data_IF_153931534437
#
_entry.id   IF_153931534437
#
_cell.length_a   1.000
_cell.length_b   1.000
_cell.length_c   1.000
_cell.angle_alpha   90.00
_cell.angle_beta   90.00
_cell.angle_gamma   90.00
#
_symmetry.space_group_name_H-M   'P 1'
#
loop_
_entity.id
_entity.type
_entity.pdbx_description
1 polymer ?
#
# COMPACT_ATOMS: atom_id res chain seq x y z
N UNK A 1 36.17 -36.18 20.86
CA UNK A 1 35.65 -35.60 19.92
C UNK A 1 34.29 -34.84 19.81
N UNK A 2 34.97 -33.52 19.91
CA UNK A 2 33.24 -33.19 20.37
C UNK A 2 32.91 -32.26 19.05
N UNK A 3 31.81 -33.02 18.49
CA UNK A 3 31.08 -32.06 17.58
C UNK A 3 30.32 -30.70 18.23
N UNK A 4 30.64 -29.65 17.84
CA UNK A 4 29.95 -28.68 18.42
C UNK A 4 28.96 -27.82 17.52
N UNK A 5 27.67 -28.62 17.87
CA UNK A 5 26.32 -27.95 16.92
C UNK A 5 26.07 -26.71 17.24
N UNK A 6 26.80 -25.55 16.26
CA UNK A 6 25.95 -24.12 16.29
C UNK A 6 24.66 -24.46 15.98
N UNK A 7 24.24 -24.24 17.21
CA UNK A 7 22.37 -23.73 17.17
C UNK A 7 22.11 -22.19 17.31
N UNK A 8 22.36 -21.35 16.25
CA UNK A 8 21.78 -20.27 16.01
C UNK A 8 20.55 -19.58 16.75
N UNK A 9 20.49 -19.05 18.28
CA UNK A 9 19.04 -19.17 18.67
C UNK A 9 19.01 -17.87 17.93
N UNK A 10 17.09 -17.86 17.46
CA UNK A 10 16.47 -17.15 16.78
C UNK A 10 15.57 -16.33 18.64
N UNK A 11 15.82 -15.13 18.95
CA UNK A 11 15.14 -14.50 19.90
C UNK A 11 14.36 -14.21 19.11
N UNK A 12 13.14 -15.07 20.08
CA UNK A 12 11.98 -14.72 19.43
C UNK A 12 11.36 -13.06 20.20
N UNK A 13 10.34 -12.59 19.07
CA UNK A 13 10.28 -11.39 19.98
C UNK A 13 8.86 -11.64 20.65
N UNK A 14 8.96 -10.92 22.01
CA UNK A 14 8.08 -10.66 22.96
C UNK A 14 6.82 -11.29 22.52
N UNK A 15 6.09 -11.58 21.32
CA UNK A 15 5.09 -11.87 20.61
C UNK A 15 5.14 -13.21 20.00
N UNK A 16 6.25 -13.83 20.46
CA UNK A 16 6.14 -15.96 20.01
C UNK A 16 7.16 -15.59 18.28
N UNK A 17 7.15 -14.39 17.26
CA UNK A 17 7.33 -15.20 16.21
C UNK A 17 9.35 -14.83 16.17
N UNK A 18 9.70 -15.26 15.48
CA UNK A 18 11.46 -15.13 15.73
C UNK A 18 12.16 -13.98 14.98
N UNK A 19 12.84 -13.08 15.76
CA UNK A 19 13.10 -11.88 15.03
C UNK A 19 13.42 -11.66 14.38
N UNK A 20 13.59 -11.73 13.14
CA UNK A 20 14.10 -11.74 11.81
C UNK A 20 15.11 -10.21 11.63
N UNK A 21 16.98 -11.14 12.36
CA UNK A 21 16.90 -9.70 11.77
C UNK A 21 17.11 -9.62 9.98
N UNK A 22 16.62 -7.96 9.78
CA UNK A 22 16.24 -8.20 8.16
C UNK A 22 17.58 -8.19 7.64
N UNK A 23 17.75 -9.63 6.76
CA UNK A 23 18.87 -9.47 6.21
C UNK A 23 19.49 -8.18 5.67
N UNK A 24 19.62 -6.83 5.77
CA UNK A 24 19.61 -5.81 4.56
C UNK A 24 20.76 -5.76 4.22
N UNK A 25 21.89 -6.17 4.25
CA UNK A 25 22.83 -6.90 3.51
C UNK A 25 22.15 -7.80 2.48
N UNK A 26 21.88 -8.91 2.23
CA UNK A 26 21.73 -9.42 1.60
C UNK A 26 20.25 -8.78 0.75
N UNK A 27 19.66 -8.17 1.13
CA UNK A 27 18.82 -7.55 -0.01
C UNK A 27 19.66 -6.30 -0.69
N UNK A 28 20.76 -5.75 0.07
CA UNK A 28 21.49 -4.85 -0.97
C UNK A 28 21.87 -5.41 -2.05
N UNK A 29 23.01 -6.45 -1.36
CA UNK A 29 23.53 -7.78 -2.32
C UNK A 29 22.72 -8.28 -3.72
N UNK A 30 21.64 -8.79 -3.25
CA UNK A 30 20.77 -9.44 -4.34
C UNK A 30 19.81 -8.46 -5.07
N UNK A 31 18.97 -7.67 -4.64
CA UNK A 31 18.04 -6.53 -5.10
C UNK A 31 18.35 -5.67 -5.75
N UNK A 32 18.84 -4.45 -4.57
CA UNK A 32 19.55 -3.29 -4.77
C UNK A 32 20.04 -3.05 -5.98
N UNK A 33 21.65 -3.18 -5.45
CA UNK A 33 22.48 -3.39 -6.26
C UNK A 33 22.37 -3.95 -7.83
N UNK A 34 21.98 -5.01 -7.74
CA UNK A 34 21.64 -4.85 -9.40
C UNK A 34 20.45 -4.30 -10.00
N UNK A 35 19.67 -3.87 -9.09
CA UNK A 35 18.65 -2.71 -9.65
C UNK A 35 19.22 -1.60 -10.17
N UNK A 36 20.35 -0.90 -9.25
CA UNK A 36 21.16 0.22 -9.39
C UNK A 36 22.18 -0.26 -10.30
N UNK A 37 22.99 -1.13 -10.67
CA UNK A 37 23.90 -1.73 -11.52
C UNK A 37 22.72 -1.57 -12.81
N UNK A 38 22.16 -1.89 -13.53
CA UNK A 38 20.75 -1.94 -14.52
C UNK A 38 20.75 -0.20 -15.03
N UNK A 39 19.81 0.19 -13.73
CA UNK A 39 19.62 1.26 -14.08
C UNK A 39 20.84 2.44 -14.02
N UNK A 40 22.17 2.65 -13.64
CA UNK A 40 23.11 2.97 -13.76
C UNK A 40 23.69 3.05 -15.79
N UNK A 41 23.56 1.53 -16.02
CA UNK A 41 24.07 1.55 -17.19
C UNK A 41 23.17 1.96 -18.13
N UNK A 42 21.81 1.98 -17.73
CA UNK A 42 20.72 2.88 -18.60
C UNK A 42 20.99 4.20 -18.91
N UNK A 43 20.84 4.62 -17.66
CA UNK A 43 20.95 6.18 -17.69
C UNK A 43 22.64 6.69 -18.19
N UNK A 44 23.64 5.67 -18.37
CA UNK A 44 24.70 6.20 -18.97
C UNK A 44 24.36 6.00 -20.98
N UNK A 45 23.82 4.74 -20.72
CA UNK A 45 23.33 4.59 -22.72
C UNK A 45 22.41 5.53 -22.95
N UNK A 46 21.62 5.97 -22.21
CA UNK A 46 20.96 7.07 -22.90
C UNK A 46 20.82 8.42 -22.57
N UNK A 47 22.30 9.08 -21.85
CA UNK A 47 22.62 9.75 -21.54
C UNK A 47 21.75 10.93 -20.81
N UNK A 48 21.34 10.18 -19.80
CA UNK A 48 20.07 11.09 -19.12
C UNK A 48 20.01 12.18 -17.90
N UNK A 49 21.39 12.07 -17.88
CA UNK A 49 21.67 12.58 -16.58
C UNK A 49 21.30 13.91 -16.44
N UNK A 50 21.44 14.63 -17.41
CA UNK A 50 20.25 16.00 -17.90
C UNK A 50 19.40 15.84 -16.96
N UNK A 51 18.67 15.31 -16.81
CA UNK A 51 16.76 14.73 -16.46
C UNK A 51 17.26 15.01 -14.88
N UNK A 52 17.97 15.00 -14.16
CA UNK A 52 17.85 15.64 -12.50
C UNK A 52 17.79 16.94 -12.18
N UNK A 53 18.76 18.08 -13.36
CA UNK A 53 18.27 19.06 -13.05
C UNK A 53 17.30 19.78 -13.25
N UNK A 54 15.76 19.60 -14.10
CA UNK A 54 14.26 19.84 -14.17
C UNK A 54 13.65 19.07 -12.39
N UNK A 55 14.14 17.75 -12.73
CA UNK A 55 12.99 16.75 -12.03
C UNK A 55 13.99 16.35 -10.88
N UNK A 56 14.88 16.30 -10.56
CA UNK A 56 15.97 16.14 -9.27
C UNK A 56 14.73 16.10 -7.74
N UNK A 57 14.34 17.05 -7.84
CA UNK A 57 13.47 17.33 -6.65
C UNK A 57 12.41 16.28 -6.46
N UNK A 58 11.88 15.64 -7.52
CA UNK A 58 11.02 14.60 -7.53
C UNK A 58 11.42 13.28 -6.32
N UNK A 59 13.38 12.95 -6.88
CA UNK A 59 13.42 11.92 -5.54
C UNK A 59 13.29 12.52 -4.46
N UNK A 60 13.64 13.28 -4.13
CA UNK A 60 13.80 13.99 -2.66
C UNK A 60 12.01 13.82 -2.17
N UNK A 61 10.84 14.38 -2.62
CA UNK A 61 9.90 13.61 -2.72
C UNK A 61 9.31 12.59 -2.35
N UNK A 62 9.92 11.16 -3.17
CA UNK A 62 10.08 10.15 -3.56
C UNK A 62 10.93 9.53 -2.19
N UNK A 63 11.60 9.54 -1.58
CA UNK A 63 12.29 9.56 -0.17
C UNK A 63 11.43 9.11 0.68
N UNK A 64 10.60 10.82 0.83
CA UNK A 64 9.90 10.83 2.05
C UNK A 64 8.39 9.57 1.13
N UNK A 65 7.90 9.79 0.67
CA UNK A 65 6.98 8.72 -0.22
C UNK A 65 7.59 7.16 -0.27
N UNK A 66 8.59 6.85 -0.41
CA UNK A 66 8.74 5.45 -0.69
C UNK A 66 8.78 4.89 0.20
N UNK A 67 9.87 5.67 1.73
CA UNK A 67 10.08 5.71 3.15
C UNK A 67 8.29 5.17 3.94
N UNK A 68 7.41 5.96 3.52
CA UNK A 68 6.05 5.93 4.16
C UNK A 68 5.28 4.66 3.28
N UNK A 69 5.80 4.36 2.25
CA UNK A 69 5.34 3.46 1.71
C UNK A 69 5.89 2.06 2.11
N UNK A 70 6.74 1.51 2.38
CA UNK A 70 7.49 0.27 2.69
C UNK A 70 6.79 0.34 4.38
N UNK A 71 6.98 1.14 5.19
CA UNK A 71 6.39 1.23 6.64
C UNK A 71 5.19 1.37 6.49
N UNK A 72 4.09 1.67 5.81
CA UNK A 72 2.66 1.53 6.12
C UNK A 72 1.83 0.16 4.84
N UNK A 73 0.26 0.23 4.74
CA UNK A 73 -0.31 -0.31 3.74
C UNK A 73 -1.26 0.39 2.88
N UNK A 74 -0.49 1.92 2.90
CA UNK A 74 -1.29 2.55 2.09
C UNK A 74 -0.49 3.25 0.39
N UNK A 75 1.08 2.69 0.64
CA UNK A 75 2.01 3.07 -0.19
C UNK A 75 2.11 4.29 -0.44
N UNK A 76 3.49 4.59 -1.12
CA UNK A 76 3.85 5.72 -1.00
C UNK A 76 2.95 7.19 -1.26
N UNK A 77 2.04 6.74 -2.66
CA UNK A 77 1.00 7.62 -3.27
C UNK A 77 0.63 8.72 -2.03
N UNK A 78 0.29 8.01 -0.66
CA UNK A 78 -0.17 9.16 0.51
C UNK A 78 0.30 10.04 0.78
N UNK A 79 1.90 10.33 0.63
CA UNK A 79 2.59 11.70 0.77
C UNK A 79 3.28 12.08 -0.49
N UNK A 80 3.50 11.10 -1.05
CA UNK A 80 4.06 11.65 -2.98
C UNK A 80 2.69 12.32 -3.62
N UNK A 81 1.36 11.76 -4.09
CA UNK A 81 0.61 12.47 -4.79
C UNK A 81 0.14 13.85 -4.22
N UNK A 82 -0.63 14.14 -3.02
CA UNK A 82 -0.51 15.47 -2.47
C UNK A 82 0.32 16.53 -2.76
N UNK A 83 1.81 16.18 -2.91
CA UNK A 83 2.89 16.80 -3.00
C UNK A 83 2.65 17.27 -4.34
N UNK A 84 2.82 15.93 -5.39
CA UNK A 84 2.91 16.13 -6.35
C UNK A 84 1.81 16.94 -6.74
N UNK A 85 0.71 16.95 -6.66
CA UNK A 85 -0.50 17.30 -7.03
C UNK A 85 -1.29 18.86 -6.59
N UNK A 86 -0.68 19.18 -5.26
CA UNK A 86 -1.16 20.18 -4.80
C UNK A 86 0.00 21.57 -5.01
N UNK A 87 1.49 21.08 -4.80
CA UNK A 87 2.43 21.78 -4.56
C UNK A 87 3.35 21.41 -5.54
N UNK A 88 3.25 21.19 -6.31
CA UNK A 88 4.27 20.96 -8.00
C UNK A 88 3.11 21.25 -9.06
N UNK A 89 1.68 21.32 -9.14
CA UNK A 89 0.46 21.48 -9.74
C UNK A 89 1.11 20.41 -11.13
N UNK A 90 1.55 19.30 -10.83
CA UNK A 90 1.32 17.85 -11.46
C UNK A 90 -0.01 17.91 -11.57
N UNK A 91 -0.53 17.10 -12.77
CA UNK A 91 -1.63 16.39 -13.17
C UNK A 91 -2.06 15.31 -12.92
N UNK A 92 -3.44 14.92 -12.04
CA UNK A 92 -3.56 13.85 -11.71
C UNK A 92 -3.25 12.52 -12.14
N UNK A 93 -3.57 12.80 -13.82
CA UNK A 93 -2.92 11.29 -14.79
C UNK A 93 -1.51 11.17 -14.66
N UNK A 94 -0.76 12.35 -14.74
CA UNK A 94 1.10 12.14 -15.28
C UNK A 94 1.13 11.78 -13.24
N UNK A 95 0.40 12.18 -12.39
CA UNK A 95 0.58 11.63 -10.70
C UNK A 95 0.56 9.90 -10.92
N UNK A 96 -0.46 9.47 -11.17
CA UNK A 96 -1.16 8.11 -11.21
C UNK A 96 -0.06 7.22 -12.40
N UNK A 97 0.16 7.68 -13.16
CA UNK A 97 0.97 7.09 -14.22
C UNK A 97 2.47 7.13 -13.66
N UNK A 98 3.12 8.23 -12.89
CA UNK A 98 4.42 7.58 -12.38
C UNK A 98 4.00 7.11 -10.48
N UNK A 99 3.29 7.20 -10.52
CA UNK A 99 2.67 6.06 -9.03
C UNK A 99 3.28 4.39 -9.44
N UNK A 100 2.22 4.27 -10.06
CA UNK A 100 2.28 3.17 -10.63
C UNK A 100 3.86 2.30 -11.40
N UNK A 101 3.97 3.43 -11.92
CA UNK A 101 5.71 3.17 -12.00
C UNK A 101 6.73 2.89 -11.27
N UNK A 102 6.54 3.59 -10.40
CA UNK A 102 7.25 3.84 -9.20
C UNK A 102 7.10 2.55 -8.21
N UNK A 103 5.77 2.42 -8.00
CA UNK A 103 5.36 1.31 -6.98
C UNK A 103 5.79 0.03 -7.54
N UNK A 104 5.70 -0.28 -8.82
CA UNK A 104 6.21 -1.84 -9.92
C UNK A 104 7.69 -1.65 -9.32
N UNK A 105 8.65 -0.77 -8.80
CA UNK A 105 9.94 -0.87 -8.80
C UNK A 105 10.27 -0.90 -7.21
N UNK A 106 9.43 0.02 -6.47
CA UNK A 106 10.06 0.08 -4.75
C UNK A 106 9.10 -1.19 -4.58
N UNK A 107 7.40 -1.35 -4.71
CA UNK A 107 6.97 -2.31 -3.72
C UNK A 107 7.59 -3.52 -4.37
N UNK A 108 7.99 -3.72 -5.64
CA UNK A 108 8.73 -5.10 -6.27
C UNK A 108 9.78 -5.47 -5.14
N UNK A 109 10.57 -4.47 -4.97
CA UNK A 109 11.66 -4.29 -4.00
C UNK A 109 11.32 -4.64 -2.65
N UNK A 110 10.25 -4.08 -2.11
CA UNK A 110 10.15 -4.99 -0.89
C UNK A 110 9.55 -6.10 -0.63
N UNK A 111 8.47 -5.98 -2.00
CA UNK A 111 7.87 -7.62 -1.64
C UNK A 111 9.17 -8.77 -1.70
N UNK A 112 10.15 -8.40 -2.38
CA UNK A 112 11.54 -9.57 -2.48
C UNK A 112 12.06 -9.38 -1.50
N UNK A 113 12.17 -8.36 -0.44
CA UNK A 113 12.55 -8.58 0.87
C UNK A 113 11.99 -9.08 2.26
N UNK A 114 10.14 -8.72 1.76
CA UNK A 114 8.95 -9.88 2.56
C UNK A 114 9.44 -11.09 2.52
N UNK A 115 9.52 -11.64 0.86
CA UNK A 115 9.93 -12.99 0.88
C UNK A 115 11.56 -13.91 1.66
N UNK A 116 12.37 -12.82 1.28
CA UNK A 116 13.90 -12.86 1.60
C UNK A 116 13.49 -13.04 3.41
N UNK A 117 12.94 -12.59 3.83
CA UNK A 117 13.01 -12.37 5.08
C UNK A 117 11.46 -13.77 5.95
N UNK A 118 10.57 -14.07 4.75
CA UNK A 118 10.13 -14.99 4.97
C UNK A 118 8.92 -15.01 5.69
N UNK A 119 8.64 -13.27 5.82
CA UNK A 119 7.31 -12.96 6.61
C UNK A 119 5.40 -13.60 5.93
N UNK A 120 5.32 -14.12 7.25
CA UNK A 120 3.86 -14.66 6.73
C UNK A 120 3.09 -13.78 5.95
N UNK A 121 2.29 -14.43 4.85
CA UNK A 121 1.45 -13.31 4.29
C UNK A 121 0.04 -14.43 4.10
N UNK A 122 -0.86 -14.03 3.18
CA UNK A 122 -1.92 -14.80 2.97
C UNK A 122 -2.63 -14.92 1.58
N UNK A 123 -2.31 -15.66 0.85
CA UNK A 123 -1.46 -16.27 -0.52
C UNK A 123 -2.87 -16.38 -0.92
N UNK A 124 -3.65 -16.85 -0.21
CA UNK A 124 -5.10 -16.95 -1.09
C UNK A 124 -5.72 -15.50 -1.68
N UNK A 125 -5.44 -14.67 -0.51
CA UNK A 125 -5.68 -13.04 -1.15
C UNK A 125 -4.98 -12.27 -1.82
N UNK A 126 -3.87 -12.93 -2.25
CA UNK A 126 -3.04 -12.50 -3.32
C UNK A 126 -3.79 -13.10 -4.66
N UNK A 127 -3.89 -13.81 -4.85
CA UNK A 127 -4.54 -14.80 -5.53
C UNK A 127 -6.10 -14.29 -6.02
N UNK A 128 -7.00 -14.53 -5.61
CA UNK A 128 -7.99 -13.49 -5.68
C UNK A 128 -8.72 -12.02 -5.85
N UNK A 129 -7.96 -11.57 -5.08
CA UNK A 129 -7.56 -9.83 -4.75
C UNK A 129 -6.95 -9.39 -6.24
N UNK A 130 -6.08 -10.33 -6.79
CA UNK A 130 -5.35 -10.30 -7.61
C UNK A 130 -5.76 -10.32 -9.20
N UNK A 131 -6.52 -11.42 -9.35
CA UNK A 131 -7.63 -11.79 -10.32
C UNK A 131 -8.67 -10.67 -10.47
N UNK A 132 -9.29 -9.91 -9.69
CA UNK A 132 -9.88 -9.08 -9.41
C UNK A 132 -9.34 -7.33 -9.85
N UNK A 133 -7.98 -7.40 -9.06
CA UNK A 133 -7.56 -5.94 -9.42
C UNK A 133 -6.91 -6.04 -10.53
N UNK A 134 -6.71 -6.78 -11.36
CA UNK A 134 -6.46 -6.37 -13.10
C UNK A 134 -7.78 -5.75 -14.05
N UNK A 135 -8.71 -6.57 -14.17
CA UNK A 135 -9.69 -6.01 -14.36
C UNK A 135 -10.86 -4.43 -13.59
N UNK A 136 -10.18 -4.31 -12.99
CA UNK A 136 -10.41 -2.69 -12.27
C UNK A 136 -9.61 -2.13 -12.32
N UNK A 137 -8.42 -2.42 -12.16
CA UNK A 137 -7.14 -1.58 -12.57
C UNK A 137 -7.19 -1.11 -13.91
N UNK A 138 -7.89 -1.73 -15.14
CA UNK A 138 -7.90 -1.24 -16.99
C UNK A 138 -9.55 -0.58 -16.52
N UNK A 139 -10.50 -0.66 -15.63
CA UNK A 139 -12.01 -0.05 -15.92
C UNK A 139 -11.12 1.36 -15.16
N UNK A 140 -10.65 1.24 -14.09
CA UNK A 140 -10.19 2.54 -13.48
C UNK A 140 -9.18 3.27 -14.74
N UNK A 141 -8.40 2.75 -15.09
CA UNK A 141 -7.40 3.13 -16.27
C UNK A 141 -7.93 4.04 -17.92
N UNK A 142 -8.76 3.03 -17.73
CA UNK A 142 -8.73 3.79 -19.38
C UNK A 142 -10.17 4.02 -19.68
N UNK A 143 -11.58 3.95 -18.88
CA UNK A 143 -12.68 4.54 -18.91
C UNK A 143 -13.01 4.99 -17.67
N UNK A 144 -12.48 4.98 -16.53
CA UNK A 144 -12.82 6.38 -15.75
C UNK A 144 -11.92 7.14 -15.57
N UNK A 145 -10.77 7.14 -15.57
CA UNK A 145 -9.46 8.39 -15.75
C UNK A 145 -9.80 9.09 -16.37
N UNK A 146 -9.83 9.29 -17.67
CA UNK A 146 -10.10 10.22 -18.36
C UNK A 146 -11.71 11.22 -18.82
N UNK A 147 -12.40 10.59 -17.69
CA UNK A 147 -13.77 11.19 -17.55
C UNK A 147 -13.59 12.02 -16.38
N UNK A 148 -13.00 11.85 -15.59
CA UNK A 148 -12.97 12.28 -13.79
C UNK A 148 -12.03 13.61 -14.15
N UNK A 149 -12.87 14.81 -13.43
CA UNK A 149 -11.98 16.11 -13.38
C UNK A 149 -10.78 15.93 -12.23
N UNK A 150 -9.80 16.66 -12.52
CA UNK A 150 -8.43 16.78 -11.49
C UNK A 150 -9.08 16.91 -10.18
N UNK A 151 -10.15 17.76 -9.93
CA UNK A 151 -10.53 18.56 -8.55
C UNK A 151 -11.41 17.25 -8.27
N UNK A 152 -12.00 16.50 -8.83
CA UNK A 152 -12.37 15.09 -8.54
C UNK A 152 -11.58 14.15 -8.10
N UNK A 153 -10.57 13.98 -8.92
CA UNK A 153 -9.49 12.94 -8.11
C UNK A 153 -8.85 13.48 -7.07
N UNK A 154 -8.59 14.50 -6.87
CA UNK A 154 -7.55 15.35 -5.71
C UNK A 154 -8.95 14.72 -4.19
N UNK A 155 -9.51 15.22 -4.40
CA UNK A 155 -10.53 15.12 -3.22
C UNK A 155 -11.07 13.80 -2.84
N UNK A 156 -11.04 12.87 -4.10
CA UNK A 156 -11.36 11.32 -4.14
C UNK A 156 -10.13 10.33 -3.30
N UNK A 157 -8.94 11.05 -3.91
CA UNK A 157 -7.89 10.74 -3.12
C UNK A 157 -7.64 10.87 -1.56
N UNK A 158 -7.93 12.27 -1.39
CA UNK A 158 -7.65 12.63 0.04
C UNK A 158 -9.19 11.76 1.08
N UNK A 159 -10.22 11.88 0.30
CA UNK A 159 -11.69 11.03 1.16
C UNK A 159 -10.93 9.70 1.26
N UNK A 160 -10.31 8.45 0.52
CA UNK A 160 -10.62 7.63 0.47
C UNK A 160 -9.22 7.29 1.61
N UNK A 161 -7.89 7.98 1.87
CA UNK A 161 -6.79 7.88 2.41
C UNK A 161 -7.59 8.59 4.03
N UNK A 162 -8.14 9.68 3.90
CA UNK A 162 -8.86 9.88 5.62
C UNK A 162 -9.83 8.81 5.88
N UNK A 163 -10.79 8.09 5.46
CA UNK A 163 -11.52 7.00 5.86
C UNK A 163 -10.62 6.05 6.25
N UNK A 164 -9.44 5.69 5.51
CA UNK A 164 -8.73 4.44 5.93
C UNK A 164 -8.27 5.09 7.03
N UNK A 165 -7.63 6.21 7.54
CA UNK A 165 -6.59 6.63 8.55
C UNK A 165 -8.00 6.82 9.99
N UNK A 166 -9.29 6.91 9.45
CA UNK A 166 -10.05 6.89 11.19
C UNK A 166 -10.49 5.28 11.01
N UNK A 167 -10.33 4.88 10.15
CA UNK A 167 -10.49 2.36 10.65
C UNK A 167 -9.33 2.81 10.87
N UNK A 168 -7.78 3.27 10.78
CA UNK A 168 -6.76 2.23 11.34
C UNK A 168 -7.17 2.88 12.84
N UNK A 169 -6.98 4.03 12.56
CA UNK A 169 -7.13 4.88 14.24
C UNK A 169 -8.41 3.74 15.19
N UNK A 170 -10.00 3.51 14.50
CA UNK A 170 -10.45 3.28 15.63
C UNK A 170 -10.41 1.68 15.66
N UNK A 171 -9.83 1.36 15.08
CA UNK A 171 -9.21 -0.46 15.14
C UNK A 171 -8.10 -0.83 16.29
N UNK A 172 -7.52 0.43 16.36
CA UNK A 172 -6.13 0.48 17.58
C UNK A 172 -6.47 1.00 18.58
N UNK A 173 -7.91 1.58 18.84
CA UNK A 173 -8.17 2.04 19.76
C UNK A 173 -8.89 1.03 21.31
N UNK A 174 -9.11 -0.67 20.15
CA UNK A 174 -9.99 -1.24 20.96
C UNK A 174 -8.94 -2.55 21.20
N UNK A 175 -7.54 -2.49 21.96
CA UNK A 175 -6.08 -2.86 22.09
C UNK A 175 -6.91 -5.13 22.00
N UNK A 176 -8.18 -5.42 23.01
CA UNK A 176 -7.87 -6.62 23.16
C UNK A 176 -9.05 -7.56 21.66
N UNK A 177 -8.31 -7.51 20.71
CA UNK A 177 -8.71 -8.38 19.59
C UNK A 177 -7.80 -9.54 19.36
N UNK A 178 -8.51 -10.75 19.40
CA UNK A 178 -8.04 -12.04 18.57
C UNK A 178 -7.66 -11.63 17.16
N UNK A 179 -6.56 -11.65 16.80
CA UNK A 179 -5.88 -11.73 15.51
C UNK A 179 -5.63 -12.61 14.55
N UNK A 180 -6.34 -13.21 13.47
CA UNK A 180 -5.99 -14.38 13.14
C UNK A 180 -4.52 -14.55 12.29
N UNK A 181 -4.11 -15.46 11.80
CA UNK A 181 -2.61 -15.03 10.88
C UNK A 181 -3.29 -15.35 9.70
N UNK A 182 -4.93 -16.18 9.39
CA UNK A 182 -4.76 -16.32 7.85
C UNK A 182 -6.31 -16.69 8.26
N UNK A 183 -6.57 -17.34 6.84
CA UNK A 183 -8.28 -17.19 6.48
C UNK A 183 -8.59 -18.53 6.88
N UNK A 184 -9.01 -18.83 8.14
CA UNK A 184 -9.44 -20.38 8.56
C UNK A 184 -10.17 -21.41 8.01
N UNK A 185 -11.44 -20.42 7.21
CA UNK A 185 -12.33 -20.99 6.05
C UNK A 185 -12.74 -20.32 4.86
N UNK A 186 -11.84 -20.97 4.09
CA UNK A 186 -12.13 -20.52 2.78
C UNK A 186 -13.24 -21.47 1.94
N UNK A 187 -14.23 -20.39 1.63
CA UNK A 187 -15.45 -20.70 0.78
C UNK A 187 -15.22 -20.06 -0.73
N UNK A 188 -16.43 -20.03 -1.83
CA UNK A 188 -16.47 -19.32 -2.50
C UNK A 188 -16.80 -17.68 -2.49
N UNK A 189 -18.08 -18.26 -1.79
CA UNK A 189 -18.14 -16.43 -1.25
C UNK A 189 -16.98 -15.25 -0.47
N UNK A 190 -16.30 -16.28 0.15
CA UNK A 190 -14.76 -15.67 0.69
C UNK A 190 -14.00 -15.57 -0.72
N UNK A 191 -13.44 -16.37 -1.75
CA UNK A 191 -13.13 -16.16 -2.85
C UNK A 191 -13.76 -14.89 -3.71
N UNK A 192 -14.85 -14.74 -3.75
CA UNK A 192 -15.66 -13.68 -4.57
C UNK A 192 -15.71 -12.30 -3.54
N UNK A 193 -15.77 -12.17 -1.98
CA UNK A 193 -15.81 -10.84 -1.00
C UNK A 193 -14.34 -10.31 -1.65
N UNK A 194 -13.37 -11.32 -2.09
CA UNK A 194 -11.73 -10.54 -2.29
C UNK A 194 -11.67 -10.86 -3.56
N UNK A 195 -12.33 -11.13 -4.49
CA UNK A 195 -12.06 -10.56 -6.00
C UNK A 195 -12.65 -9.30 -5.58
N UNK A 196 -13.71 -8.88 -5.61
CA UNK A 196 -14.86 -7.94 -5.57
C UNK A 196 -13.71 -6.75 -4.55
N UNK A 197 -13.05 -6.76 -3.66
CA UNK A 197 -12.28 -6.09 -3.02
C UNK A 197 -10.74 -5.59 -3.52
N UNK A 198 -10.55 -6.89 -4.18
CA UNK A 198 -9.69 -6.17 -5.76
C UNK A 198 -9.90 -5.70 -7.01
N UNK A 199 -11.10 -6.41 -7.26
CA UNK A 199 -11.92 -5.08 -8.54
C UNK A 199 -12.09 -3.85 -7.96
N UNK A 200 -12.69 -3.34 -6.88
CA UNK A 200 -12.57 -2.01 -6.66
C UNK A 200 -11.35 -1.69 -6.25
N UNK A 201 -10.35 -2.15 -5.27
CA UNK A 201 -9.29 -1.85 -5.11
C UNK A 201 -8.56 -1.46 -6.26
N UNK A 202 -8.60 -1.95 -7.78
CA UNK A 202 -8.02 -1.94 -8.90
C UNK A 202 -8.72 -0.69 -9.21
N UNK A 203 -9.79 -0.45 -9.54
CA UNK A 203 -10.68 0.36 -10.13
C UNK A 203 -9.61 2.05 -8.95
N UNK A 204 -9.85 2.08 -8.13
CA UNK A 204 -9.10 3.32 -7.38
C UNK A 204 -7.64 3.19 -7.82
N UNK A 205 -7.09 2.39 -8.14
CA UNK A 205 -5.64 2.17 -8.15
C UNK A 205 -5.48 2.80 -9.87
N UNK A 206 -6.35 2.34 -10.66
CA UNK A 206 -6.15 2.96 -11.84
C UNK A 206 -6.65 4.02 -12.00
N UNK A 207 -7.32 5.50 -10.93
CA UNK A 207 -7.61 6.53 -11.07
C UNK A 207 -6.40 7.37 -10.32
N UNK A 208 -5.67 6.58 -9.35
CA UNK A 208 -4.83 6.93 -8.68
C UNK A 208 -3.33 7.14 -8.54
N UNK A 209 -3.18 5.37 -9.09
CA UNK A 209 -1.85 5.06 -9.29
C UNK A 209 -1.97 4.08 -7.91
N UNK A 210 -2.36 3.80 -6.36
CA UNK A 210 -2.70 3.46 -5.60
C UNK A 210 -3.89 2.87 -5.38
N UNK A 211 -4.02 1.60 -4.34
CA UNK A 211 -5.91 1.73 -4.12
C UNK A 211 -5.89 0.36 -3.28
N UNK A 212 -5.57 -0.96 -4.07
CA UNK A 212 -5.34 -1.89 -4.30
C UNK A 212 -5.15 -2.75 -2.81
N UNK A 213 -4.08 -2.27 -2.31
CA UNK A 213 -3.57 -2.21 -0.77
C UNK A 213 -4.32 -1.52 0.47
N UNK A 214 -4.99 -0.37 -0.28
CA UNK A 214 -5.64 0.21 0.95
C UNK A 214 -7.31 -0.63 0.94
N UNK A 215 -7.74 -0.54 0.38
CA UNK A 215 -9.06 -1.53 0.02
C UNK A 215 -8.65 -3.22 0.51
N UNK A 216 -8.05 -3.86 0.07
CA UNK A 216 -7.77 -5.05 0.29
C UNK A 216 -7.50 -5.35 2.04
N UNK A 217 -6.52 -4.56 2.28
CA UNK A 217 -5.86 -4.12 3.60
C UNK A 217 -6.91 -4.13 4.57
N UNK A 218 -8.06 -3.30 4.44
CA UNK A 218 -8.80 -2.55 5.09
C UNK A 218 -10.01 -4.34 5.01
N UNK A 219 -10.36 -5.11 4.03
CA UNK A 219 -10.99 -5.94 4.12
C UNK A 219 -10.25 -7.16 4.98
N UNK A 220 -8.97 -7.48 5.10
CA UNK A 220 -8.37 -8.82 5.95
C UNK A 220 -8.57 -7.98 7.12
N UNK A 221 -8.13 -6.76 7.47
CA UNK A 221 -7.91 -6.52 8.79
C UNK A 221 -9.66 -6.40 9.61
N UNK A 222 -10.26 -5.41 9.11
CA UNK A 222 -11.92 -5.44 9.42
C UNK A 222 -12.88 -6.60 9.36
N UNK A 223 -12.96 -7.30 7.61
CA UNK A 223 -13.74 -8.35 7.71
C UNK A 223 -13.82 -9.45 8.23
N UNK A 224 -11.96 -10.03 7.99
CA UNK A 224 -11.55 -11.07 8.39
C UNK A 224 -10.81 -11.08 9.88
N UNK A 225 -10.06 -10.14 10.51
CA UNK A 225 -9.34 -10.06 11.86
C UNK A 225 -8.05 -10.64 11.69
N UNK A 226 -7.57 -10.44 10.05
CA UNK A 226 -6.12 -11.24 10.06
C UNK A 226 -5.43 -9.61 10.56
N UNK A 227 -4.16 -10.05 11.58
CA UNK A 227 -3.16 -9.53 11.77
C UNK A 227 -2.23 -8.56 10.91
N UNK A 228 -2.07 -7.45 11.40
CA UNK A 228 -1.44 -6.10 10.70
C UNK A 228 -0.15 -6.35 10.23
N UNK A 229 0.45 -7.31 11.25
CA UNK A 229 1.69 -7.75 10.55
C UNK A 229 1.56 -8.88 9.63
N UNK A 230 0.43 -9.93 8.85
CA UNK A 230 0.67 -10.35 7.81
C UNK A 230 -0.39 -9.67 6.56
N UNK A 231 -1.36 -8.74 6.97
CA UNK A 231 -2.29 -8.14 6.44
C UNK A 231 -1.53 -7.37 5.18
N UNK A 232 -0.50 -5.99 5.97
CA UNK A 232 0.75 -5.16 5.77
C UNK A 232 1.47 -5.62 4.45
N UNK A 233 2.09 -6.92 4.76
CA UNK A 233 2.85 -7.77 3.76
C UNK A 233 2.31 -7.96 2.65
N UNK A 234 1.69 -8.75 2.58
CA UNK A 234 -0.09 -9.27 2.03
C UNK A 234 -0.06 -7.96 1.22
N UNK A 235 -0.82 -6.69 1.47
CA UNK A 235 -1.39 -5.64 0.51
C UNK A 235 -0.03 -5.20 -0.48
N UNK A 236 1.24 -4.87 0.49
CA UNK A 236 2.19 -4.34 -0.35
C UNK A 236 2.76 -5.49 -1.53
N UNK A 237 2.93 -6.66 -1.42
CA UNK A 237 2.69 -7.83 -3.08
C UNK A 237 1.67 -7.34 -3.59
N UNK A 238 0.67 -7.22 -3.46
CA UNK A 238 -0.74 -7.20 -3.62
C UNK A 238 -1.05 -6.01 -5.13
N UNK A 239 -0.43 -4.77 -4.09
CA UNK A 239 0.44 -3.26 -4.74
C UNK A 239 1.23 -3.39 -6.23
N UNK A 240 2.44 -3.97 -5.58
CA UNK A 240 3.44 -4.53 -6.27
C UNK A 240 2.71 -4.66 -7.52
N UNK A 241 2.74 -6.37 -7.63
CA UNK A 241 2.14 -6.95 -8.50
C UNK A 241 0.79 -5.82 -9.23
N UNK A 242 -0.01 -4.91 -8.86
CA UNK A 242 -0.72 -4.51 -9.55
C UNK A 242 -0.81 -3.50 -10.15
N UNK A 243 0.95 -2.82 -9.46
CA UNK A 243 1.16 -1.48 -10.14
C UNK A 243 2.30 -1.94 -11.41
N UNK A 244 2.76 -3.37 -11.56
CA UNK A 244 3.59 -3.60 -12.38
C UNK A 244 2.39 -3.93 -13.92
N UNK A 245 1.58 -4.36 -13.54
CA UNK A 245 0.79 -4.89 -14.52
C UNK A 245 -0.12 -4.00 -14.91
N UNK A 246 -0.01 -1.98 -14.06
CA UNK A 246 -0.58 -0.73 -14.95
C UNK A 246 0.51 -0.31 -15.21
N UNK A 247 1.70 -0.33 -15.13
CA UNK A 247 2.92 0.01 -16.00
C UNK A 247 3.18 -0.82 -17.51
N UNK A 248 3.05 -1.99 -17.26
CA UNK A 248 2.90 -3.02 -18.10
C UNK A 248 2.14 -2.37 -19.25
N UNK A 249 0.58 -2.49 -18.97
CA UNK A 249 -0.46 -2.05 -19.39
C UNK A 249 -0.48 -0.59 -20.31
N UNK A 250 -0.28 0.52 -19.28
CA UNK A 250 -0.10 1.60 -20.10
C UNK A 250 0.86 1.78 -21.29
N UNK A 251 2.27 0.85 -20.72
CA UNK A 251 3.39 1.24 -21.83
C UNK A 251 3.09 0.35 -23.09
N UNK A 252 2.18 -0.80 -22.57
CA UNK A 252 2.31 -1.30 -24.06
C UNK A 252 1.18 -0.97 -25.02
N UNK A 253 -0.08 0.25 -24.33
CA UNK A 253 -0.76 1.08 -25.11
C UNK A 253 -0.02 2.43 -25.10
N UNK A 254 1.00 2.49 -25.15
CA UNK A 254 1.81 3.97 -24.87
C UNK A 254 1.01 5.11 -24.53
N UNK A 255 -0.21 4.76 -23.31
CA UNK A 255 -0.36 6.25 -22.41
C UNK A 255 -0.05 6.36 -21.37
N UNK A 256 1.04 5.83 -20.93
CA UNK A 256 1.90 6.78 -19.81
C UNK A 256 2.41 8.00 -20.11
N UNK A 257 2.27 9.26 -19.45
CA UNK A 257 2.58 10.17 -19.57
C UNK A 257 4.57 10.18 -19.93
N UNK A 258 4.50 10.78 -21.32
CA UNK A 258 6.20 11.40 -21.05
C UNK A 258 6.95 11.95 -20.04
N UNK A 259 6.03 12.57 -19.44
CA UNK A 259 6.89 13.40 -17.83
C UNK A 259 6.86 12.32 -17.01
N UNK A 260 6.39 11.23 -16.72
CA UNK A 260 5.92 10.01 -15.60
C UNK A 260 7.40 9.35 -16.20
N UNK A 261 7.87 9.23 -17.17
CA UNK A 261 9.02 8.83 -17.56
C UNK A 261 10.46 9.24 -17.04
N UNK A 262 10.35 10.56 -17.16
CA UNK A 262 11.49 11.54 -16.13
C UNK A 262 11.24 11.51 -15.27
N UNK A 263 10.30 11.49 -14.26
CA UNK A 263 10.85 11.57 -12.70
C UNK A 263 10.57 9.42 -12.53
N UNK A 264 10.21 9.34 -13.20
CA UNK A 264 11.24 7.52 -13.44
C UNK A 264 12.22 7.41 -12.72
N UNK A 265 12.71 7.76 -14.26
CA UNK A 265 14.65 7.81 -14.06
C UNK A 265 15.03 8.40 -12.49
N UNK A 266 14.65 9.64 -12.22
CA UNK A 266 15.61 9.80 -11.43
C UNK A 266 15.24 9.31 -9.86
N UNK A 267 14.02 8.68 -9.75
CA UNK A 267 13.17 8.27 -8.84
C UNK A 267 13.74 6.66 -8.05
N UNK A 268 13.68 5.75 -9.38
CA UNK A 268 14.19 4.50 -8.82
C UNK A 268 15.42 4.10 -8.29
N UNK A 269 16.31 4.68 -7.83
CA UNK A 269 17.25 4.27 -7.30
C UNK A 269 16.89 4.91 -5.81
N UNK A 270 16.43 5.65 -5.56
CA UNK A 270 15.69 6.07 -3.99
C UNK A 270 14.78 5.36 -3.49
N UNK A 271 13.82 4.77 -4.58
CA UNK A 271 12.51 4.18 -4.55
C UNK A 271 12.64 2.52 -4.08
N UNK A 272 13.53 2.30 -5.29
CA UNK A 272 14.33 0.75 -4.94
C UNK A 272 14.82 0.96 -3.40
N UNK A 273 15.40 1.46 -2.78
CA UNK A 273 15.84 0.85 -1.19
C UNK A 273 15.29 1.90 -0.34
N UNK A 274 14.38 3.03 -0.42
CA UNK A 274 13.18 3.65 0.49
C UNK A 274 12.33 2.68 1.19
N UNK A 275 11.63 2.33 0.20
CA UNK A 275 10.59 1.00 0.55
C UNK A 275 10.99 0.15 1.24
N UNK A 276 12.02 -0.91 0.95
CA UNK A 276 12.38 -2.09 1.83
C UNK A 276 13.50 -1.30 3.14
N UNK A 277 13.53 -0.14 2.87
CA UNK A 277 14.58 0.38 4.21
C UNK A 277 13.35 0.98 5.10
N UNK A 278 12.42 1.69 4.51
CA UNK A 278 11.38 1.97 5.47
C UNK A 278 10.46 0.76 6.27
N UNK A 279 10.50 -0.39 5.61
CA UNK A 279 9.63 -1.78 6.26
C UNK A 279 10.39 -1.95 7.18
N UNK A 280 11.93 -2.18 7.00
CA UNK A 280 12.84 -2.27 8.36
C UNK A 280 13.11 -1.43 9.41
N UNK A 281 12.84 -0.26 9.12
CA UNK A 281 12.82 0.50 10.30
C UNK A 281 11.59 0.51 10.94
N UNK A 282 9.79 -0.26 10.76
CA UNK A 282 9.08 -0.16 11.79
C UNK A 282 9.45 -1.40 12.20
N UNK A 283 10.00 -2.27 11.77
CA UNK A 283 10.37 -3.34 12.77
C UNK A 283 10.57 -3.19 14.01
N UNK A 284 11.46 -2.05 13.86
CA UNK A 284 11.87 -1.33 15.73
C UNK A 284 10.89 -0.10 16.50
N UNK A 285 10.26 0.32 15.57
CA UNK A 285 8.67 0.81 16.19
C UNK A 285 7.70 0.25 16.96
N UNK A 286 7.33 1.19 17.95
CA UNK A 286 6.26 0.53 18.67
C UNK A 286 4.65 1.14 17.79
N UNK A 287 4.05 -0.21 17.97
CA UNK A 287 2.73 -0.36 17.38
C UNK A 287 2.00 1.30 17.47
N UNK A 288 2.12 1.41 18.09
CA UNK A 288 0.98 2.74 18.39
C UNK A 288 1.98 4.02 17.86
N UNK A 289 2.76 4.52 18.25
CA UNK A 289 3.95 5.51 17.23
C UNK A 289 3.80 4.87 15.88
N UNK A 290 3.10 4.15 15.45
CA UNK A 290 3.05 4.08 14.16
C UNK A 290 1.87 4.32 13.51
N UNK A 291 0.82 4.25 14.33
CA UNK A 291 -0.41 4.36 14.00
C UNK A 291 -0.71 5.97 14.10
N UNK A 292 -0.11 6.52 15.23
CA UNK A 292 -0.27 8.26 15.59
C UNK A 292 0.40 8.68 14.40
N UNK A 293 1.20 8.28 14.10
CA UNK A 293 2.39 9.05 12.91
C UNK A 293 1.56 8.99 11.77
N UNK A 294 1.26 8.03 10.94
CA UNK A 294 0.46 7.71 9.80
C UNK A 294 -1.12 8.66 10.27
N UNK A 295 -2.02 8.14 11.05
CA UNK A 295 -2.91 9.23 11.66
C UNK A 295 -2.79 10.58 11.53
N UNK A 296 -1.44 11.22 11.91
CA UNK A 296 -1.21 12.85 11.75
C UNK A 296 -0.84 13.14 10.08
N UNK A 297 -0.11 12.01 9.92
CA UNK A 297 0.27 12.68 7.94
C UNK A 297 -0.81 12.34 7.29
N UNK A 298 -1.83 11.81 7.45
CA UNK A 298 -3.31 11.72 6.87
C UNK A 298 -4.38 12.69 7.32
N UNK A 299 -4.20 13.36 8.52
CA UNK A 299 -4.95 14.71 8.74
C UNK A 299 -4.52 15.65 8.24
N UNK A 300 -3.02 16.25 8.21
CA UNK A 300 -2.26 16.88 7.63
C UNK A 300 -3.03 17.00 5.81
N UNK A 301 -2.82 15.81 5.57
CA UNK A 301 -3.14 15.63 3.98
C UNK A 301 -4.14 15.97 3.60
N UNK A 302 -5.42 15.07 4.60
CA UNK A 302 -7.10 15.92 4.03
C UNK A 302 -7.08 17.30 4.37
N UNK A 303 -6.42 17.57 5.71
CA UNK A 303 -7.13 19.43 5.60
C UNK A 303 -6.28 20.18 4.84
N UNK A 304 -4.91 19.72 4.40
CA UNK A 304 -4.00 20.73 3.47
C UNK A 304 -4.97 20.36 1.71
N UNK A 305 -5.69 19.30 1.51
CA UNK A 305 -6.25 18.96 0.64
C UNK A 305 -7.84 20.28 0.27
N UNK A 306 -8.38 20.36 1.53
CA UNK A 306 -9.16 20.92 1.72
C UNK A 306 -9.34 22.81 1.60
N UNK A 307 -7.98 23.01 2.28
CA UNK A 307 -7.63 24.51 2.15
C UNK A 307 -7.11 24.65 1.15
N UNK A 308 -6.27 23.96 0.46
CA UNK A 308 -5.72 24.59 -0.83
C UNK A 308 -6.87 24.57 -1.99
N UNK A 309 -7.64 23.57 -2.54
CA UNK A 309 -8.59 22.76 -3.68
C UNK A 309 -9.75 24.32 -3.40
N UNK A 310 -9.78 24.75 -4.10
CA UNK A 310 -11.23 25.61 -4.08
C UNK A 310 -12.24 24.59 -4.15
N UNK A 311 -13.00 24.66 -2.89
CA UNK A 311 -14.19 24.16 -2.66
C UNK A 311 -15.60 24.63 -3.43
N UNK A 312 -16.16 23.79 -4.23
CA UNK A 312 -17.58 24.18 -4.73
C UNK A 312 -18.47 23.57 -4.02
N UNK A 313 -19.85 23.51 -3.75
CA UNK A 313 -20.93 23.23 -3.18
C UNK A 313 -20.61 21.54 -3.77
N UNK A 314 -20.71 21.07 -5.06
CA UNK A 314 -20.76 19.60 -5.70
C UNK A 314 -19.53 19.01 -4.83
N UNK A 315 -18.29 19.66 -4.83
CA UNK A 315 -17.21 19.13 -4.27
C UNK A 315 -17.29 18.56 -2.51
N UNK A 316 -18.15 19.69 -2.07
CA UNK A 316 -18.14 19.31 -0.65
C UNK A 316 -18.95 18.25 -0.33
N UNK A 317 -20.07 18.16 -1.05
CA UNK A 317 -21.24 16.86 -1.36
C UNK A 317 -20.37 16.21 -1.85
N UNK A 318 -20.10 15.98 -2.76
CA UNK A 318 -19.34 15.04 -2.56
C UNK A 318 -18.39 14.48 -1.77
N UNK A 319 -17.24 14.88 -1.41
CA UNK A 319 -16.44 14.19 0.17
C UNK A 319 -17.20 13.96 1.23
N UNK A 320 -18.36 14.74 1.42
CA UNK A 320 -18.80 14.50 2.48
C UNK A 320 -19.83 13.29 2.39
N UNK A 321 -19.99 12.85 0.69
CA UNK A 321 -20.60 11.60 0.55
C UNK A 321 -19.71 10.44 0.63
N UNK A 322 -18.53 10.22 -0.14
CA UNK A 322 -17.88 9.52 0.31
C UNK A 322 -16.94 9.16 1.61
N UNK A 323 -16.57 10.16 2.52
CA UNK A 323 -16.27 9.77 3.84
C UNK A 323 -17.38 8.99 4.27
N UNK A 324 -18.27 9.60 4.34
CA UNK A 324 -19.88 8.52 4.81
C UNK A 324 -20.21 7.50 4.37
N UNK A 325 -19.99 7.25 2.86
CA UNK A 325 -19.88 5.93 1.98
C UNK A 325 -18.92 5.01 3.05
N UNK A 326 -17.64 5.16 3.10
CA UNK A 326 -16.53 4.77 3.60
C UNK A 326 -16.65 4.49 5.18
N UNK A 327 -17.14 5.23 5.88
CA UNK A 327 -17.91 4.59 7.49
C UNK A 327 -18.21 3.56 7.31
N UNK A 328 -19.70 4.29 6.31
CA UNK A 328 -21.13 3.06 6.49
C UNK A 328 -20.25 1.48 6.60
N UNK A 329 -19.58 1.33 4.83
CA UNK A 329 -18.89 0.19 4.93
C UNK A 329 -17.66 -0.28 5.87
N UNK A 330 -17.04 0.82 6.37
CA UNK A 330 -16.49 0.21 7.74
C UNK A 330 -17.34 0.00 8.54
N UNK A 331 -18.34 -0.28 8.83
CA UNK A 331 -19.56 -0.42 10.18
C UNK A 331 -19.96 -1.37 9.54
N UNK A 332 -20.35 -1.47 8.57
CA UNK A 332 -21.32 -3.39 7.98
C UNK A 332 -20.16 -4.31 7.76
N UNK A 333 -18.59 -4.08 7.69
CA UNK A 333 -17.44 -4.99 7.73
C UNK A 333 -17.33 -5.60 9.20
N UNK A 334 -17.36 -4.40 10.37
CA UNK A 334 -17.63 -4.65 11.86
C UNK A 334 -17.95 -5.28 11.89
N UNK A 335 -19.37 -4.93 11.74
CA UNK A 335 -20.49 -5.73 12.20
C UNK A 335 -20.47 -7.52 11.57
N UNK A 336 -20.31 -7.74 10.32
CA UNK A 336 -20.27 -8.71 9.76
C UNK A 336 -18.80 -9.69 10.72
N UNK A 337 -17.67 -9.10 11.15
CA UNK A 337 -17.11 -9.44 11.45
C UNK A 337 -17.25 -10.33 13.16
N UNK A 338 -18.11 -9.55 13.29
CA UNK A 338 -18.74 -9.31 15.18
C UNK A 338 -19.78 -10.94 14.93
N UNK A 339 -20.56 -10.75 13.87
CA UNK A 339 -21.42 -12.01 13.78
C UNK A 339 -21.06 -13.44 12.79
N UNK A 340 -19.66 -13.10 12.46
CA UNK A 340 -18.95 -14.30 12.00
C UNK A 340 -18.33 -14.70 13.38
N UNK A 341 -17.99 -13.92 14.72
CA UNK A 341 -17.38 -14.42 15.68
C UNK A 341 -18.39 -14.86 16.50
N UNK A 342 -19.47 -14.74 16.64
CA UNK A 342 -20.91 -14.62 17.40
C UNK A 342 -21.19 -15.73 16.88
N UNK A 343 -21.73 -16.50 15.34
CA UNK A 343 -22.24 -17.46 14.99
C UNK A 343 -21.38 -18.71 14.93
N UNK A 344 -19.77 -19.06 15.28
CA UNK A 344 -19.49 -19.90 15.43
C UNK A 344 -19.00 -19.87 16.56
N UNK A 345 -20.08 -20.71 17.54
CA UNK A 345 -19.54 -21.37 18.78
C UNK A 345 -18.47 -20.45 19.40
N UNK A 346 -18.86 -19.72 19.68
CA UNK A 346 -18.46 -19.08 21.12
C UNK A 346 -19.04 -20.19 22.42
N UNK A 347 -18.18 -20.73 22.39
CA UNK A 347 -17.94 -21.98 23.84
C UNK A 347 -18.03 -21.08 24.55
N UNK A 348 -18.54 -20.10 25.63
CA UNK A 348 -18.00 -20.17 26.75
C UNK A 348 -18.01 -21.03 27.24
N UNK A 349 -16.70 -21.22 27.28
CA UNK A 349 -15.95 -21.73 28.44
C UNK A 349 -16.51 -21.76 29.84
N UNK A 350 -17.72 -22.63 30.31
CA UNK A 350 -18.30 -22.59 31.67
C UNK A 350 -17.14 -22.30 32.43
N UNK A 351 -16.87 -21.39 32.93
CA UNK A 351 -16.36 -21.04 34.26
C UNK A 351 -16.74 -22.62 35.43
N UNK A 352 -16.27 -23.63 35.09
CA UNK A 352 -16.86 -25.31 35.75
C UNK A 352 -15.50 -25.79 36.34
N UNK A 353 -15.31 -26.21 37.85
CA UNK A 353 -14.13 -26.50 38.51
C UNK A 353 -14.34 -25.10 39.54
#
# INVERSE_FOLDING_TARGET
MTVHNRGTTKTLDRNGIPGSDFPFVRFLTFIYLPVLAVWALAMAAGDKWALFIPNGFMSLVMAAGSFVAGSTSMGGGAVAFPVMTLVFDITPAVARDLSLMIQSVGMIAASAAIVMIRVPVEERTLLWAGLGGFPGLVIGYQILSPVLEAAVVKTLFASIVFSFGLMLWWINRHANRFRVTGIRRFGPLVGLELFVAGLMGGIISGILGTGIDIVVFSVLVLRFGICEKVATPTSVILMGINALVGMCWGGVNGTLASEAWDYWWVCVPVVAFGAPFGAWCMSYWHRMHIVRFICTLIVIQYVSTLLILPQTPLLIIWNIFLVSFSLLLFRLFYQAYKAHRTGFGGMRRRSGG
#
